data_IF_549587953847
#
_entry.id   IF_549587953847
#
_cell.length_a   1.000
_cell.length_b   1.000
_cell.length_c   1.000
_cell.angle_alpha   90.00
_cell.angle_beta   90.00
_cell.angle_gamma   90.00
#
_symmetry.space_group_name_H-M   'P 1'
#
loop_
_entity.id
_entity.type
_entity.pdbx_description
1 polymer ?
#
# COMPACT_ATOMS: atom_id res chain seq x y z
N UNK A 1 5.71 13.34 15.07
CA UNK A 1 5.65 12.39 13.91
C UNK A 1 7.12 13.07 12.96
N UNK A 2 7.77 14.52 13.62
CA UNK A 2 9.23 14.70 13.18
C UNK A 2 9.95 13.78 12.79
N UNK A 3 10.49 13.31 14.14
CA UNK A 3 11.44 12.20 14.02
C UNK A 3 11.67 11.15 12.99
N UNK A 4 10.47 10.31 13.46
CA UNK A 4 9.65 9.13 11.72
C UNK A 4 10.18 9.70 10.55
N UNK A 5 9.43 10.90 10.28
CA UNK A 5 9.63 11.57 8.94
C UNK A 5 11.06 11.84 8.97
N UNK A 6 11.96 12.44 9.14
CA UNK A 6 13.32 12.62 8.85
C UNK A 6 13.78 11.43 8.79
N UNK A 7 13.53 10.22 9.37
CA UNK A 7 14.14 8.72 9.12
C UNK A 7 13.71 8.46 7.69
N UNK A 8 12.51 8.36 7.29
CA UNK A 8 11.77 8.94 6.32
C UNK A 8 12.38 8.77 4.74
N UNK A 9 12.97 10.02 4.96
CA UNK A 9 13.87 10.94 4.38
C UNK A 9 15.05 10.93 4.16
N UNK A 10 16.23 10.17 5.17
CA UNK A 10 17.27 9.64 4.83
C UNK A 10 16.86 8.25 4.54
N UNK A 11 16.48 7.58 5.09
CA UNK A 11 15.95 6.31 4.05
C UNK A 11 16.05 6.17 2.43
N UNK A 12 15.11 7.33 2.05
CA UNK A 12 14.42 7.47 0.65
C UNK A 12 15.54 7.64 0.16
N UNK A 13 16.40 8.74 0.18
CA UNK A 13 18.06 9.31 -0.16
C UNK A 13 19.28 8.22 -0.25
N UNK A 14 18.82 7.21 0.70
CA UNK A 14 19.84 5.88 0.35
C UNK A 14 19.40 5.01 -0.33
N UNK A 15 18.48 4.50 -0.45
CA UNK A 15 17.52 3.29 -1.61
C UNK A 15 17.83 4.77 -2.82
N UNK A 16 17.62 5.94 -3.17
CA UNK A 16 17.68 6.53 -4.34
C UNK A 16 19.18 6.43 -5.16
N UNK A 17 20.20 6.67 -4.07
CA UNK A 17 21.58 6.53 -4.12
C UNK A 17 22.26 5.14 -4.86
N UNK A 18 21.22 4.08 -4.36
CA UNK A 18 21.48 2.86 -5.25
C UNK A 18 21.14 2.49 -6.35
N UNK A 19 19.97 3.68 -6.35
CA UNK A 19 19.27 3.25 -8.01
C UNK A 19 17.73 3.01 -8.11
N UNK A 20 17.02 2.89 -6.85
CA UNK A 20 15.92 2.76 -6.69
C UNK A 20 14.90 3.64 -7.00
N UNK A 21 13.88 3.57 -7.49
CA UNK A 21 12.57 4.33 -7.76
C UNK A 21 11.82 4.44 -6.27
N UNK A 22 11.56 5.29 -5.50
CA UNK A 22 10.99 5.53 -4.44
C UNK A 22 9.39 5.90 -4.26
N UNK A 23 8.61 5.83 -4.31
CA UNK A 23 7.26 6.31 -4.09
C UNK A 23 6.88 6.62 -2.26
N UNK A 24 6.65 7.88 -2.35
CA UNK A 24 5.57 7.85 -1.20
C UNK A 24 3.84 7.35 -0.64
N UNK A 25 3.59 6.61 0.31
CA UNK A 25 2.47 5.93 -0.01
C UNK A 25 1.52 5.93 1.80
N UNK A 26 0.73 6.32 1.60
CA UNK A 26 -0.38 6.46 3.07
C UNK A 26 -1.68 5.31 2.93
N UNK A 27 -0.90 4.18 3.80
CA UNK A 27 -2.01 3.21 4.52
C UNK A 27 -3.27 3.74 4.53
N UNK A 28 -3.45 4.61 5.47
CA UNK A 28 -4.93 5.26 5.98
C UNK A 28 -6.12 5.30 4.07
N UNK A 29 -5.29 5.86 3.21
CA UNK A 29 -5.83 5.90 2.17
C UNK A 29 -5.87 5.18 1.63
N UNK A 30 -5.62 4.37 1.53
CA UNK A 30 -5.33 2.62 0.92
C UNK A 30 -5.92 2.02 1.30
N UNK A 31 -6.65 2.22 2.58
CA UNK A 31 -7.76 0.92 3.25
C UNK A 31 -9.28 1.71 3.06
N UNK A 32 -9.51 3.62 3.18
CA UNK A 32 -10.38 4.14 2.79
C UNK A 32 -10.68 3.98 1.10
N UNK A 33 -10.05 3.94 -0.08
CA UNK A 33 -10.20 3.92 -1.15
C UNK A 33 -10.53 2.55 -1.29
N UNK A 34 -9.89 1.53 -1.45
CA UNK A 34 -10.10 0.22 -1.76
C UNK A 34 -11.32 -0.60 -0.39
N UNK A 35 -12.07 0.45 -0.32
CA UNK A 35 -13.04 -0.05 1.14
C UNK A 35 -12.49 -1.29 2.07
N UNK A 36 -11.44 -0.91 2.74
CA UNK A 36 -11.41 -2.14 3.54
C UNK A 36 -11.42 -1.46 5.12
N UNK A 37 -11.59 -2.49 5.98
CA UNK A 37 -11.73 -2.43 7.45
C UNK A 37 -10.52 -0.71 7.99
N UNK A 38 -11.31 -0.21 8.50
CA UNK A 38 -10.57 0.88 9.17
C UNK A 38 -9.54 0.89 10.41
N UNK A 39 -9.02 1.96 10.66
CA UNK A 39 -8.19 1.76 11.92
C UNK A 39 -8.89 1.31 13.04
N UNK A 40 -10.42 1.04 13.32
CA UNK A 40 -10.92 0.86 14.57
C UNK A 40 -10.82 -0.67 14.50
N UNK A 41 -10.95 -1.23 13.50
CA UNK A 41 -10.93 -2.60 13.58
C UNK A 41 -9.22 -3.60 13.30
N UNK A 42 -10.08 -4.45 13.70
CA UNK A 42 -8.39 -5.59 13.86
C UNK A 42 -7.67 -5.89 12.54
N UNK A 43 -6.72 -5.79 12.25
CA UNK A 43 -5.90 -5.74 11.65
C UNK A 43 -6.08 -7.29 10.43
N UNK A 44 -6.22 -8.46 11.25
CA UNK A 44 -6.85 -9.72 10.80
C UNK A 44 -8.01 -9.34 9.57
N UNK A 45 -9.05 -8.51 9.82
CA UNK A 45 -10.15 -8.35 9.40
C UNK A 45 -10.00 -7.16 7.82
N UNK A 46 -8.62 -6.93 7.98
CA UNK A 46 -7.77 -5.88 6.42
C UNK A 46 -7.40 -7.30 5.78
N UNK A 47 -6.81 -8.04 6.57
CA UNK A 47 -6.37 -9.41 5.69
C UNK A 47 -7.46 -10.46 4.86
N UNK A 48 -8.21 -10.26 5.81
CA UNK A 48 -9.57 -11.06 5.40
C UNK A 48 -10.26 -10.33 3.86
N UNK A 49 -10.36 -8.90 4.55
CA UNK A 49 -10.98 -8.36 3.37
C UNK A 49 -10.28 -8.24 1.86
N UNK A 50 -8.61 -8.21 2.01
CA UNK A 50 -7.84 -8.45 0.80
C UNK A 50 -7.71 -10.19 0.29
N UNK A 51 -8.09 -10.72 1.17
CA UNK A 51 -8.28 -12.33 0.65
C UNK A 51 -9.58 -12.11 -0.20
N UNK A 52 -10.64 -11.56 0.11
CA UNK A 52 -12.05 -11.42 -0.94
C UNK A 52 -11.43 -10.62 -2.06
N UNK A 53 -10.43 -9.70 -2.35
CA UNK A 53 -10.33 -9.27 -3.14
C UNK A 53 -9.40 -10.22 -4.34
N UNK A 54 -8.87 -11.36 -4.05
CA UNK A 54 -8.37 -12.56 -4.84
C UNK A 54 -6.80 -12.32 -4.58
N UNK A 55 -6.52 -11.57 -3.48
CA UNK A 55 -5.15 -11.74 -3.47
C UNK A 55 -5.05 -12.65 -2.39
N UNK A 56 -4.02 -13.65 -2.73
CA UNK A 56 -3.47 -14.58 -1.82
C UNK A 56 -2.11 -14.26 -0.77
N UNK A 57 -1.99 -14.19 0.16
CA UNK A 57 -1.12 -13.72 0.96
C UNK A 57 -0.33 -15.30 1.79
N UNK A 58 1.07 -15.60 1.84
CA UNK A 58 1.99 -16.57 2.14
C UNK A 58 2.14 -16.17 3.74
N UNK A 59 0.96 -16.13 4.54
CA UNK A 59 2.25 -16.10 5.92
C UNK A 59 2.48 -17.01 6.55
N UNK A 60 3.45 -17.51 7.10
CA UNK A 60 3.98 -18.06 7.80
C UNK A 60 3.81 -18.37 9.50
N UNK A 61 3.46 -16.99 9.89
CA UNK A 61 3.70 -16.02 10.91
C UNK A 61 2.22 -15.28 11.22
N UNK A 62 2.10 -14.33 12.70
CA UNK A 62 0.69 -13.94 12.97
C UNK A 62 1.47 -12.59 12.78
N UNK A 63 1.12 -12.18 11.60
CA UNK A 63 1.31 -10.45 11.26
C UNK A 63 1.33 -9.59 12.17
N UNK A 64 2.19 -8.98 12.55
CA UNK A 64 1.95 -7.13 12.76
C UNK A 64 0.91 -6.13 12.34
N UNK A 65 0.73 -5.24 12.84
CA UNK A 65 0.06 -4.25 12.60
C UNK A 65 0.69 -3.24 11.38
N UNK A 66 1.83 -3.12 11.42
CA UNK A 66 2.76 -2.35 10.50
C UNK A 66 3.13 -3.36 9.31
N UNK A 67 3.21 -4.51 9.62
CA UNK A 67 3.80 -5.43 8.24
C UNK A 67 2.22 -5.47 7.57
N UNK A 68 1.12 -5.60 7.61
CA UNK A 68 -0.48 -5.41 7.13
C UNK A 68 -0.36 -4.36 6.22
N UNK A 69 0.67 -2.91 6.80
CA UNK A 69 0.17 -1.74 6.18
C UNK A 69 1.37 -1.50 5.25
N UNK A 70 2.49 -2.53 5.44
CA UNK A 70 3.35 -2.61 4.28
C UNK A 70 2.94 -3.41 2.61
N UNK A 71 2.26 -4.65 3.17
CA UNK A 71 1.22 -5.03 2.75
C UNK A 71 0.30 -4.12 1.39
N UNK A 72 -0.10 -3.11 2.45
CA UNK A 72 -1.20 -2.22 1.58
C UNK A 72 -0.87 -1.16 1.20
N UNK A 73 0.97 -0.64 1.18
CA UNK A 73 1.95 -0.11 0.78
C UNK A 73 2.22 -0.72 -0.51
N UNK A 74 3.20 -1.78 -0.34
CA UNK A 74 3.12 -2.27 -1.82
C UNK A 74 1.68 -2.77 -2.62
N UNK A 75 0.83 -2.90 -2.36
CA UNK A 75 0.01 -3.50 -2.92
C UNK A 75 -0.05 -2.03 -3.94
N UNK A 76 -0.87 -0.55 -3.75
CA UNK A 76 -0.52 0.71 -4.22
C UNK A 76 0.38 0.57 -5.05
N UNK A 77 1.70 0.06 -4.53
CA UNK A 77 2.73 0.38 -5.89
C UNK A 77 2.34 -0.47 -7.16
N UNK A 78 2.44 -2.01 -6.48
CA UNK A 78 1.90 -2.32 -7.89
C UNK A 78 0.82 -1.95 -8.70
N UNK A 79 0.03 -1.22 -7.78
CA UNK A 79 -1.12 -0.61 -8.65
C UNK A 79 -0.70 0.39 -9.77
N UNK A 80 0.51 1.14 -9.11
CA UNK A 80 0.81 2.12 -9.57
C UNK A 80 1.53 1.96 -10.99
N UNK A 81 2.30 0.84 -10.76
CA UNK A 81 2.93 0.11 -11.99
C UNK A 81 1.96 -0.24 -12.92
N UNK A 82 1.11 -0.67 -12.46
CA UNK A 82 -0.06 -1.21 -13.71
C UNK A 82 -1.67 0.14 -13.78
N UNK A 83 -0.93 1.19 -13.38
CA UNK A 83 -1.62 2.36 -13.68
C UNK A 83 -3.22 3.16 -13.19
N UNK A 84 -3.10 2.08 -12.51
CA UNK A 84 -4.30 2.09 -11.14
C UNK A 84 -4.04 3.09 -9.91
N UNK A 85 -3.26 4.07 -10.36
CA UNK A 85 -2.48 4.49 -8.72
C UNK A 85 -2.38 5.89 -9.64
N UNK A 86 -3.08 6.89 -8.71
CA UNK A 86 -2.15 8.39 -9.18
C UNK A 86 -1.55 8.70 -7.90
N UNK A 87 -0.89 10.07 -8.44
CA UNK A 87 0.19 10.88 -7.38
C UNK A 87 -0.63 12.42 -7.13
N UNK A 88 -1.31 12.46 -5.74
CA UNK A 88 -1.87 13.37 -4.67
C UNK A 88 -0.44 14.26 -4.04
N UNK A 89 -0.59 15.59 -4.22
CA UNK A 89 0.32 16.38 -3.94
C UNK A 89 0.88 17.23 -4.87
N UNK A 90 2.02 17.82 -4.26
CA UNK A 90 3.15 18.96 -4.64
C UNK A 90 4.37 18.74 -5.04
N UNK A 91 5.30 18.35 -5.92
CA UNK A 91 6.55 18.06 -5.24
C UNK A 91 7.58 18.57 -4.51
N UNK A 92 7.23 20.33 -4.47
CA UNK A 92 7.62 20.45 -3.32
C UNK A 92 7.50 20.42 -1.41
N UNK A 93 5.85 20.39 -1.75
CA UNK A 93 5.76 19.59 -0.17
C UNK A 93 5.31 17.71 0.01
N UNK A 94 6.09 17.38 -0.83
CA UNK A 94 5.82 15.81 -1.55
C UNK A 94 4.65 15.62 -1.80
N UNK A 95 4.76 14.25 -2.52
CA UNK A 95 3.39 13.20 -3.46
C UNK A 95 3.21 12.01 -2.57
N UNK A 96 2.18 11.76 -2.42
CA UNK A 96 1.58 10.90 -2.26
C UNK A 96 0.81 9.79 -3.29
N UNK A 97 1.59 8.31 -3.68
CA UNK A 97 0.57 7.78 -4.50
C UNK A 97 -0.47 7.09 -3.88
N UNK A 98 -1.58 6.96 -4.29
CA UNK A 98 -2.80 6.43 -3.93
C UNK A 98 -3.51 5.36 -4.69
N UNK A 99 -3.90 4.39 -4.86
CA UNK A 99 -5.12 3.88 -5.20
C UNK A 99 -6.18 4.77 -6.49
N UNK A 100 -6.06 4.52 -7.62
CA UNK A 100 -7.73 5.01 -7.81
C UNK A 100 -8.66 4.09 -7.53
N UNK A 101 -10.17 4.71 -7.30
CA UNK A 101 -11.32 4.36 -7.19
C UNK A 101 -11.17 3.09 -8.32
N UNK A 102 -11.23 2.43 -9.42
CA UNK A 102 -10.89 1.60 -10.52
C UNK A 102 -10.31 0.81 -10.23
N UNK A 103 -9.19 1.04 -9.52
CA UNK A 103 -8.28 -0.43 -8.50
C UNK A 103 -8.96 -1.13 -8.06
N UNK A 104 -10.12 -1.01 -7.46
CA UNK A 104 -11.15 -2.23 -7.14
C UNK A 104 -11.68 -3.02 -7.43
N UNK A 105 -12.14 -2.36 -8.70
CA UNK A 105 -12.74 -2.84 -9.48
C UNK A 105 -12.06 -4.43 -10.10
N UNK A 106 -10.81 -3.78 -10.58
CA UNK A 106 -9.69 -4.53 -11.12
C UNK A 106 -9.41 -5.65 -10.16
N UNK A 107 -9.05 -5.41 -8.72
CA UNK A 107 -8.63 -6.20 -7.76
C UNK A 107 -9.36 -7.44 -7.64
N UNK A 108 -10.90 -7.17 -8.21
CA UNK A 108 -12.11 -8.64 -7.71
C UNK A 108 -11.79 -9.15 -9.50
N UNK A 109 -11.09 -8.51 -10.13
CA UNK A 109 -10.65 -9.51 -11.68
C UNK A 109 -9.24 -10.18 -11.68
N UNK A 110 -8.84 -9.62 -11.01
CA UNK A 110 -7.49 -10.47 -10.77
C UNK A 110 -7.70 -11.82 -11.04
N UNK A 111 -6.45 -12.71 -12.04
CA UNK A 111 -6.84 -14.14 -12.20
C UNK A 111 -6.48 -14.74 -10.86
N UNK A 112 -6.99 -15.72 -10.51
CA UNK A 112 -6.65 -16.13 -9.06
C UNK A 112 -5.34 -17.11 -9.35
N UNK A 113 -4.24 -16.73 -8.86
CA UNK A 113 -2.90 -17.27 -8.86
C UNK A 113 -3.35 -19.21 -8.42
N UNK A 114 -3.50 -19.83 -9.90
CA UNK A 114 -3.21 -21.53 -9.90
C UNK A 114 -2.38 -21.80 -8.77
N UNK A 115 -2.17 -22.40 -7.67
CA UNK A 115 -1.60 -22.98 -6.24
C UNK A 115 -0.35 -23.33 -7.17
#
# INVERSE_FOLDING_TARGET
>A
MRKLTLRAVKLKRKLEAQGFKTVECFPGAVRKILKLPGKEKPWQEVLKALERLNLKFKVKETLTIHEVDAILVALTVRLHLEGLAETIGEPETGEIVVPRPEALKRLKTYPKRRK
#
